data_IF_543717287338
#
_entry.id   IF_543717287338
#
_cell.length_a   1.000
_cell.length_b   1.000
_cell.length_c   1.000
_cell.angle_alpha   90.00
_cell.angle_beta   90.00
_cell.angle_gamma   90.00
#
_symmetry.space_group_name_H-M   'P 1'
#
loop_
_entity.id
_entity.type
_entity.pdbx_description
1 polymer ?
#
# COMPACT_ATOMS: atom_id res chain seq x y z
N UNK A 1 -11.03 -6.83 22.24
CA UNK A 1 -9.56 -6.76 21.87
C UNK A 1 -9.39 -8.01 21.34
N UNK A 2 -8.63 -8.28 20.02
CA UNK A 2 -8.30 -9.46 19.48
C UNK A 2 -7.02 -9.93 20.79
N UNK A 3 -6.19 -9.52 20.31
CA UNK A 3 -5.43 -9.83 22.08
C UNK A 3 -6.13 -10.56 23.14
N UNK A 4 -6.80 -9.94 23.97
CA UNK A 4 -7.40 -10.55 24.95
C UNK A 4 -8.53 -11.99 24.76
N UNK A 5 -9.28 -12.08 23.39
CA UNK A 5 -9.73 -12.84 22.91
C UNK A 5 -8.27 -14.36 22.82
N UNK A 6 -6.99 -14.23 22.30
CA UNK A 6 -6.40 -15.26 22.21
C UNK A 6 -6.11 -15.42 23.80
N UNK A 7 -5.52 -14.37 24.46
CA UNK A 7 -5.48 -14.51 25.93
C UNK A 7 -6.08 -15.73 26.34
N UNK A 8 -7.62 -15.75 26.57
CA UNK A 8 -8.18 -17.07 27.19
C UNK A 8 -8.45 -18.10 26.25
N UNK A 9 -8.12 -18.29 25.44
CA UNK A 9 -7.99 -19.10 23.97
C UNK A 9 -6.64 -19.86 24.31
N UNK A 10 -5.89 -19.25 25.21
CA UNK A 10 -4.37 -19.74 25.71
C UNK A 10 -4.44 -20.19 27.22
N UNK A 11 -5.54 -19.80 27.99
CA UNK A 11 -6.04 -19.83 29.45
C UNK A 11 -4.35 -19.34 30.17
N UNK A 12 -4.43 -17.90 29.53
CA UNK A 12 -3.73 -16.64 30.09
C UNK A 12 -4.71 -16.23 31.21
N UNK A 13 -4.48 -16.45 32.36
CA UNK A 13 -5.39 -15.34 32.98
C UNK A 13 -4.82 -14.38 33.54
N UNK A 14 -6.09 -13.49 33.89
CA UNK A 14 -5.62 -11.90 33.98
C UNK A 14 -5.02 -11.09 33.39
N UNK A 15 -5.47 -11.39 32.21
CA UNK A 15 -4.70 -10.78 30.94
C UNK A 15 -5.19 -9.35 30.60
N UNK A 16 -5.05 -8.10 31.06
CA UNK A 16 -5.22 -6.35 30.73
C UNK A 16 -4.94 -6.23 29.53
N UNK A 17 -5.26 -6.31 27.87
CA UNK A 17 -4.91 -5.89 26.95
C UNK A 17 -5.98 -4.53 26.73
N UNK A 18 -5.22 -3.55 27.39
CA UNK A 18 -5.73 -2.28 27.17
C UNK A 18 -4.39 -1.50 26.32
N UNK A 19 -5.18 -0.21 25.64
CA UNK A 19 -4.43 0.11 24.74
C UNK A 19 -3.25 1.02 25.82
N UNK A 20 -2.51 1.17 26.27
CA UNK A 20 -1.00 1.32 26.57
C UNK A 20 -0.29 -0.01 26.89
N UNK A 21 -0.70 -1.30 26.89
CA UNK A 21 -0.30 -2.54 26.73
C UNK A 21 -0.02 -2.33 24.91
N UNK A 22 -0.62 -2.70 23.96
CA UNK A 22 -0.67 -2.39 22.37
C UNK A 22 0.39 -1.49 22.43
N UNK A 23 0.49 -0.14 22.95
CA UNK A 23 1.78 0.80 22.41
C UNK A 23 2.63 0.69 22.89
N UNK A 24 3.06 -0.23 24.16
CA UNK A 24 4.06 -0.72 24.75
C UNK A 24 4.36 -2.01 23.87
N UNK A 25 3.54 -3.29 23.48
CA UNK A 25 4.02 -4.10 22.85
C UNK A 25 4.35 -3.88 21.55
N UNK A 26 4.03 -2.95 20.67
CA UNK A 26 4.41 -2.02 19.70
C UNK A 26 6.08 -1.64 19.79
N UNK A 27 5.52 -0.90 20.70
CA UNK A 27 7.18 -0.16 20.72
C UNK A 27 8.32 -1.68 21.14
N UNK A 28 8.11 -2.40 22.04
CA UNK A 28 8.96 -3.41 22.50
C UNK A 28 9.50 -4.45 21.26
N UNK A 29 8.56 -4.29 19.92
CA UNK A 29 8.66 -5.35 18.93
C UNK A 29 8.57 -4.69 17.80
N UNK A 30 9.21 -3.19 17.69
CA UNK A 30 9.65 -2.35 16.58
C UNK A 30 8.28 -2.36 15.58
N UNK A 31 6.97 -2.44 16.18
CA UNK A 31 5.71 -2.38 15.06
C UNK A 31 5.68 -0.73 15.05
N UNK A 32 4.68 -0.44 13.77
CA UNK A 32 4.55 0.55 13.64
C UNK A 32 3.28 0.40 12.82
N UNK A 33 2.17 1.43 13.08
CA UNK A 33 0.91 1.56 12.53
C UNK A 33 1.26 2.59 11.59
N UNK A 34 0.87 2.03 10.36
CA UNK A 34 0.98 2.96 9.04
C UNK A 34 -0.39 2.52 8.13
N UNK A 35 -0.50 4.15 8.19
CA UNK A 35 -1.56 4.54 6.81
C UNK A 35 -1.47 3.66 5.85
N UNK A 36 -2.87 2.89 5.56
CA UNK A 36 -2.42 1.84 4.25
C UNK A 36 -2.54 2.93 3.20
N UNK A 37 -1.39 3.02 2.55
CA UNK A 37 -0.89 3.39 1.34
C UNK A 37 -2.23 2.60 0.28
N UNK A 38 -2.80 3.44 -0.58
CA UNK A 38 -3.26 2.60 -1.49
C UNK A 38 -2.69 1.23 -2.21
N UNK A 39 -2.52 0.65 -1.70
CA UNK A 39 -1.52 -0.78 -1.89
C UNK A 39 -3.00 -1.16 -3.39
N UNK A 40 -1.97 -0.72 -4.42
CA UNK A 40 -2.35 -1.30 -6.13
C UNK A 40 -3.83 -1.76 -6.26
N UNK A 41 -4.28 -1.03 -7.59
CA UNK A 41 -5.89 -1.71 -7.53
C UNK A 41 -5.74 -3.46 -7.67
N UNK A 42 -7.04 -4.05 -7.13
CA UNK A 42 -7.41 -4.81 -6.94
C UNK A 42 -7.12 -5.70 -8.41
N UNK A 43 -6.16 -6.60 -8.65
CA UNK A 43 -6.18 -7.46 -9.97
C UNK A 43 -7.45 -8.00 -10.42
N UNK A 44 -7.34 -7.73 -11.88
CA UNK A 44 -9.04 -7.99 -12.31
C UNK A 44 -9.14 -9.85 -12.59
N UNK A 45 -9.63 -10.10 -12.26
CA UNK A 45 -10.35 -12.21 -12.34
C UNK A 45 -9.68 -12.63 -13.18
N UNK A 46 -9.79 -11.89 -15.04
CA UNK A 46 -8.59 -12.23 -15.55
C UNK A 46 -7.35 -12.19 -15.98
N UNK A 47 -6.50 -11.66 -14.87
CA UNK A 47 -5.56 -10.58 -15.19
C UNK A 47 -4.55 -11.85 -15.73
N UNK A 48 -4.65 -13.45 -15.05
CA UNK A 48 -3.54 -14.38 -15.34
C UNK A 48 -3.96 -14.56 -17.12
N UNK A 49 -4.97 -14.88 -17.13
CA UNK A 49 -5.30 -14.88 -19.11
C UNK A 49 -5.04 -13.86 -19.74
N UNK A 50 -5.50 -13.15 -19.48
CA UNK A 50 -4.59 -11.71 -20.53
C UNK A 50 -3.56 -11.70 -20.29
N UNK A 51 -2.81 -11.84 -19.26
CA UNK A 51 -1.00 -11.59 -18.89
C UNK A 51 -0.61 -13.01 -20.01
N UNK A 52 -0.80 -13.98 -20.05
CA UNK A 52 -0.60 -15.20 -20.64
C UNK A 52 -0.96 -15.12 -22.09
N UNK A 53 -2.20 -14.15 -22.31
CA UNK A 53 -2.20 -14.22 -23.89
C UNK A 53 -1.31 -13.06 -24.29
N UNK A 54 -1.17 -12.07 -23.79
CA UNK A 54 -0.63 -10.96 -24.05
C UNK A 54 1.05 -11.70 -24.44
N UNK A 55 1.22 -12.24 -23.21
CA UNK A 55 2.60 -12.66 -23.68
C UNK A 55 3.09 -13.48 -24.67
N UNK A 56 2.30 -14.26 -25.00
CA UNK A 56 2.21 -15.20 -26.14
C UNK A 56 2.14 -14.35 -27.40
N UNK A 57 1.44 -13.67 -27.29
CA UNK A 57 1.19 -12.50 -28.79
C UNK A 57 2.46 -11.73 -29.10
N UNK A 58 3.42 -11.32 -27.87
CA UNK A 58 4.53 -10.42 -27.86
C UNK A 58 5.29 -11.56 -28.48
N UNK A 59 5.73 -12.59 -28.22
CA UNK A 59 7.21 -14.00 -28.08
C UNK A 59 6.74 -13.87 -29.70
N UNK A 60 5.06 -14.38 -30.70
CA UNK A 60 5.48 -14.50 -31.77
C UNK A 60 5.29 -13.12 -32.64
N UNK A 61 5.32 -12.07 -32.33
CA UNK A 61 5.54 -11.16 -33.18
C UNK A 61 6.83 -10.55 -33.50
N UNK A 62 7.63 -10.80 -31.91
CA UNK A 62 9.54 -10.57 -32.08
C UNK A 62 9.83 -11.97 -32.85
N UNK A 63 9.47 -13.05 -32.55
CA UNK A 63 10.28 -13.72 -33.41
C UNK A 63 9.52 -13.83 -35.25
N UNK A 64 8.36 -13.50 -35.55
CA UNK A 64 8.04 -13.29 -36.67
C UNK A 64 8.84 -12.38 -37.52
N UNK A 65 8.77 -10.85 -36.99
CA UNK A 65 9.71 -9.62 -37.22
C UNK A 65 10.74 -9.50 -36.87
N UNK A 66 11.47 -10.66 -36.32
CA UNK A 66 12.41 -10.53 -36.12
C UNK A 66 13.32 -9.51 -35.28
N UNK A 67 12.54 -9.04 -34.78
CA UNK A 67 12.67 -7.59 -33.47
C UNK A 67 13.97 -7.87 -32.64
N UNK A 68 14.98 -7.27 -32.67
CA UNK A 68 16.25 -7.86 -31.53
C UNK A 68 15.64 -6.75 -30.61
N UNK A 69 16.24 -6.91 -29.61
CA UNK A 69 16.24 -6.91 -28.09
C UNK A 69 16.67 -5.45 -28.27
N UNK A 70 17.92 -4.78 -29.13
CA UNK A 70 18.06 -3.29 -28.89
C UNK A 70 17.24 -2.37 -29.41
N UNK A 71 16.28 -2.63 -29.99
CA UNK A 71 14.61 -2.06 -30.93
C UNK A 71 13.62 -1.85 -30.13
N UNK A 72 13.75 -2.18 -28.66
CA UNK A 72 12.48 -2.87 -27.94
C UNK A 72 13.09 -1.48 -26.83
N UNK A 73 12.54 -0.34 -26.66
CA UNK A 73 12.40 0.76 -25.87
C UNK A 73 11.11 1.02 -24.94
N UNK A 74 11.37 0.95 -23.48
CA UNK A 74 10.10 1.21 -23.02
C UNK A 74 9.92 2.75 -22.35
N UNK A 75 8.82 3.63 -22.58
CA UNK A 75 8.56 4.27 -21.72
C UNK A 75 7.40 4.61 -21.17
N UNK A 76 7.82 5.18 -20.12
CA UNK A 76 6.51 5.35 -19.13
C UNK A 76 6.67 6.66 -18.43
N UNK A 77 5.19 7.34 -17.82
CA UNK A 77 4.99 8.43 -17.17
C UNK A 77 5.37 8.54 -15.60
N UNK A 78 6.38 9.46 -15.30
CA UNK A 78 5.98 9.24 -14.11
C UNK A 78 5.91 10.54 -13.71
N UNK A 79 4.71 10.87 -12.68
CA UNK A 79 4.16 12.31 -12.04
C UNK A 79 4.83 12.80 -11.54
N UNK A 80 5.50 13.89 -11.93
CA UNK A 80 6.57 15.21 -11.45
C UNK A 80 5.66 15.33 -10.07
N UNK A 81 5.16 15.31 -8.72
CA UNK A 81 5.29 16.44 -7.59
C UNK A 81 6.01 17.60 -7.52
N UNK A 82 5.30 19.16 -7.52
CA UNK A 82 6.02 20.02 -6.69
C UNK A 82 6.44 19.58 -5.74
N UNK A 83 7.54 19.85 -5.03
CA UNK A 83 7.82 19.47 -3.69
C UNK A 83 7.20 20.93 -2.81
N UNK A 84 5.86 20.79 -2.26
CA UNK A 84 4.45 21.80 -2.02
C UNK A 84 5.07 21.09 -0.11
N UNK A 85 5.42 22.04 0.73
CA UNK A 85 5.51 21.32 2.18
C UNK A 85 4.17 21.88 2.84
N UNK A 86 3.84 20.83 2.94
CA UNK A 86 2.29 20.55 3.71
C UNK A 86 2.84 20.98 5.25
N UNK A 87 2.23 21.88 5.49
CA UNK A 87 2.78 22.70 6.83
C UNK A 87 1.47 21.74 7.35
N UNK A 88 2.15 21.04 8.19
CA UNK A 88 0.83 20.13 8.94
C UNK A 88 0.37 21.85 10.20
N UNK A 89 -1.24 21.91 9.62
CA UNK A 89 -2.07 22.90 10.79
C UNK A 89 -2.20 21.87 12.45
N UNK A 90 -1.07 22.19 13.10
CA UNK A 90 -1.54 21.81 14.20
C UNK A 90 -2.38 23.13 15.45
N UNK A 91 -3.89 22.52 15.11
CA UNK A 91 -5.11 23.03 15.45
C UNK A 91 -4.15 23.13 17.28
N UNK A 92 -5.24 24.02 18.53
CA UNK A 92 -4.58 23.99 19.70
C UNK A 92 -4.50 22.72 21.02
N UNK A 93 -5.36 21.60 19.85
CA UNK A 93 -5.28 20.35 20.40
C UNK A 93 -5.01 19.40 20.67
N UNK A 94 -3.60 19.89 19.32
CA UNK A 94 -2.94 18.76 18.61
C UNK A 94 -3.47 17.74 17.55
N UNK A 95 -4.71 17.65 17.38
CA UNK A 95 -5.45 17.12 16.07
C UNK A 95 -4.81 17.48 14.85
N UNK A 96 -4.10 15.98 14.06
CA UNK A 96 -4.02 16.24 12.19
C UNK A 96 -5.54 16.28 11.73
N UNK A 97 -5.66 17.49 10.92
CA UNK A 97 -6.38 17.87 9.76
C UNK A 97 -5.48 17.85 8.91
N UNK A 98 -5.58 16.61 8.09
CA UNK A 98 -5.00 16.60 6.82
C UNK A 98 -6.65 16.69 5.10
N UNK A 99 -7.11 17.84 5.12
CA UNK A 99 -7.87 17.63 3.90
C UNK A 99 -7.64 19.01 3.24
N UNK A 100 -7.26 19.15 1.83
CA UNK A 100 -7.14 20.10 0.93
C UNK A 100 -7.80 19.44 -0.08
N UNK A 101 -9.24 19.25 0.11
CA UNK A 101 -10.00 19.09 -0.99
C UNK A 101 -10.27 20.20 -1.88
N UNK A 102 -9.71 20.38 -3.19
CA UNK A 102 -9.92 21.10 -4.59
C UNK A 102 -11.20 20.64 -4.65
N UNK A 103 -12.03 21.51 -4.74
CA UNK A 103 -13.38 21.21 -5.91
C UNK A 103 -12.68 21.98 -7.02
N UNK A 104 -13.05 20.98 -8.11
CA UNK A 104 -13.56 20.72 -9.42
C UNK A 104 -14.55 21.20 -9.56
N UNK A 105 -14.59 22.47 -10.22
CA UNK A 105 -15.98 23.12 -11.09
C UNK A 105 -16.97 22.59 -11.05
#
# INVERSE_FOLDING_TARGET
MKATALARDMTIDEFRGGPSWCFRFMKRRNLSIRTRTTVSQQLPKDYQEKLVTFRAYCKKKITEKKIRPEHITNMDEVPLTFDIPVKPHCGENGDQYGVCTYHRE
#
